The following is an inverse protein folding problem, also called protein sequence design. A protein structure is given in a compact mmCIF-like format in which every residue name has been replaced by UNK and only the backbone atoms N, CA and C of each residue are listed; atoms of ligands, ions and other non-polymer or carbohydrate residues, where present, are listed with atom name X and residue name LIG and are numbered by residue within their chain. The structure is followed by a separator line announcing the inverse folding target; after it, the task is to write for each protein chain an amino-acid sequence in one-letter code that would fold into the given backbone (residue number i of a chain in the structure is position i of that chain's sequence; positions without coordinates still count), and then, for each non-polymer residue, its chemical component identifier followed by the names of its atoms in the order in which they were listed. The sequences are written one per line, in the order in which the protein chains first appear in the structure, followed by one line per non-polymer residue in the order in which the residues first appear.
data_IF_791087433176
#
_entry.id   IF_791087433176
#
_cell.length_a   1.000
_cell.length_b   1.000
_cell.length_c   1.000
_cell.angle_alpha   90.00
_cell.angle_beta   90.00
_cell.angle_gamma   90.00
#
_symmetry.space_group_name_H-M   'P 1'
#
loop_
_entity.id
_entity.type
_entity.pdbx_description
1 polymer ?
#
# COMPACT_ATOMS: atom_id res chain seq x y z
N UNK A 1 2.25 5.15 28.20
CA UNK A 1 2.57 5.75 27.02
C UNK A 1 1.57 5.45 25.59
N UNK A 2 1.50 6.72 24.77
CA UNK A 2 0.49 6.03 23.72
C UNK A 2 1.81 5.35 22.94
N UNK A 3 1.37 4.54 22.16
CA UNK A 3 2.07 3.77 20.91
C UNK A 3 1.66 4.88 19.60
N UNK A 4 3.14 4.83 19.38
CA UNK A 4 3.40 5.73 17.94
C UNK A 4 2.18 5.47 16.94
N UNK A 5 1.41 6.42 16.01
CA UNK A 5 0.64 6.06 15.30
C UNK A 5 0.95 4.91 14.12
N UNK A 6 1.86 5.32 13.63
CA UNK A 6 2.39 4.23 12.64
C UNK A 6 2.58 2.71 13.23
N UNK A 7 2.71 2.41 14.14
CA UNK A 7 2.87 1.28 14.67
C UNK A 7 1.17 0.54 15.02
N UNK A 8 0.71 1.81 15.31
CA UNK A 8 -1.20 1.03 15.58
C UNK A 8 -1.50 0.12 14.13
N UNK A 9 -1.88 -1.03 14.68
CA UNK A 9 -2.32 -2.03 13.70
C UNK A 9 -3.61 -1.32 12.85
N UNK A 10 -4.64 -0.27 13.25
CA UNK A 10 -5.41 0.23 12.16
C UNK A 10 -5.08 0.61 11.64
N UNK A 11 -3.90 1.44 11.71
CA UNK A 11 -3.56 2.33 11.32
C UNK A 11 -2.70 2.14 9.86
N UNK A 12 -2.00 1.00 9.77
CA UNK A 12 -1.02 0.11 8.70
C UNK A 12 -2.23 -0.74 8.45
N UNK A 13 -3.80 -1.15 9.23
CA UNK A 13 -4.57 -1.31 7.87
C UNK A 13 -5.28 -0.41 7.42
N UNK A 14 -5.66 0.90 7.48
CA UNK A 14 -5.49 2.09 6.58
C UNK A 14 -4.64 2.33 5.43
N UNK A 15 -3.53 2.29 5.85
CA UNK A 15 -2.68 2.34 4.75
C UNK A 15 -2.51 1.49 3.81
N UNK A 16 -2.94 -0.02 4.24
CA UNK A 16 -2.93 -0.83 3.12
C UNK A 16 -4.24 -0.85 2.33
N UNK A 17 -5.35 -0.44 3.12
CA UNK A 17 -6.77 -0.42 2.19
C UNK A 17 -6.47 0.57 1.14
N UNK A 18 -5.75 2.20 1.44
CA UNK A 18 -5.90 3.36 0.40
C UNK A 18 -5.07 2.81 -0.60
N UNK A 19 -3.61 1.79 -0.05
CA UNK A 19 -2.74 1.81 -1.10
C UNK A 19 -3.88 0.52 -2.55
N UNK A 20 -4.56 -0.35 -1.58
CA UNK A 20 -5.20 -0.83 -2.09
C UNK A 20 -6.28 0.36 -3.22
N UNK A 21 -6.88 0.91 -2.80
CA UNK A 21 -7.95 1.85 -3.39
C UNK A 21 -7.50 2.66 -4.71
N UNK A 22 -6.19 3.13 -4.35
CA UNK A 22 -5.76 3.96 -4.81
C UNK A 22 -4.40 3.75 -6.18
N UNK A 23 -3.68 2.75 -5.65
CA UNK A 23 -2.89 1.91 -6.43
C UNK A 23 -2.70 0.70 -6.87
N UNK A 24 -4.40 -0.04 -6.68
CA UNK A 24 -4.52 -1.03 -7.39
C UNK A 24 -5.25 -1.10 -8.03
N UNK A 25 -5.31 -2.13 -9.19
CA UNK A 25 -5.81 -2.09 -10.34
C UNK A 25 -7.39 -2.90 -10.00
N UNK A 26 -8.52 -2.09 -10.17
CA UNK A 26 -10.09 -3.13 -9.24
C UNK A 26 -9.76 -3.30 -8.10
N UNK A 27 -8.83 -2.68 -7.10
CA UNK A 27 -8.97 -2.40 -5.77
C UNK A 27 -8.50 -3.95 -5.46
N UNK A 28 -7.56 -4.00 -6.41
CA UNK A 28 -6.30 -5.15 -5.66
C UNK A 28 -4.97 -4.84 -6.40
N UNK A 29 -4.04 -5.43 -5.40
CA UNK A 29 -2.53 -5.42 -5.24
C UNK A 29 -1.95 -7.07 -5.04
N UNK A 30 -0.99 -6.99 -5.53
CA UNK A 30 -0.05 -8.35 -5.00
C UNK A 30 0.57 -7.89 -3.96
N UNK A 31 0.74 -9.19 -3.16
CA UNK A 31 1.30 -8.88 -2.03
C UNK A 31 3.01 -8.16 -2.44
N UNK A 32 3.72 -8.36 -2.90
CA UNK A 32 4.65 -7.57 -3.22
C UNK A 32 4.75 -6.33 -3.42
N UNK A 33 3.92 -5.96 -4.24
CA UNK A 33 3.59 -4.72 -4.52
C UNK A 33 3.08 -3.83 -2.84
N UNK A 34 2.02 -4.49 -2.30
CA UNK A 34 1.63 -4.02 -1.21
C UNK A 34 2.69 -3.31 -0.22
N UNK A 35 3.81 -4.28 0.27
CA UNK A 35 4.87 -4.22 0.59
C UNK A 35 5.94 -2.89 0.43
N UNK A 36 6.19 -3.22 -1.11
CA UNK A 36 6.64 -1.86 -1.44
C UNK A 36 6.27 -0.75 -1.48
N UNK A 37 5.10 -0.35 -1.36
CA UNK A 37 3.91 0.56 -1.57
C UNK A 37 3.95 1.32 0.20
N UNK A 38 3.87 0.21 0.79
CA UNK A 38 4.35 0.13 2.47
C UNK A 38 5.77 0.69 2.31
N UNK A 39 6.47 0.33 2.11
CA UNK A 39 7.94 0.75 2.25
C UNK A 39 8.18 1.86 1.85
N UNK A 40 7.53 2.88 0.73
CA UNK A 40 7.32 3.77 0.15
C UNK A 40 7.29 4.82 1.24
N UNK A 41 6.33 4.56 1.43
CA UNK A 41 5.50 5.58 2.67
C UNK A 41 5.85 5.79 4.18
N UNK A 42 7.28 5.11 4.47
CA UNK A 42 7.89 5.40 5.48
C UNK A 42 8.38 6.59 5.73
N UNK A 43 8.97 7.16 4.26
CA UNK A 43 9.35 8.13 4.82
C UNK A 43 9.41 9.26 3.53
N UNK A 44 9.34 10.70 3.48
CA UNK A 44 9.46 11.69 2.01
C UNK A 44 10.32 10.97 1.13
N UNK A 45 11.94 11.09 1.24
CA UNK A 45 12.43 10.15 0.24
C UNK A 45 12.22 9.04 -0.67
N UNK A 46 11.90 7.93 0.27
CA UNK A 46 11.28 6.99 -0.31
C UNK A 46 10.17 7.14 -1.56
N UNK A 47 9.30 7.50 -0.86
CA UNK A 47 8.07 8.01 -1.81
C UNK A 47 8.13 9.13 -3.13
N UNK A 48 9.59 9.90 -2.90
CA UNK A 48 10.40 10.56 -3.95
C UNK A 48 10.75 9.40 -5.21
N UNK A 49 11.33 8.58 -4.42
CA UNK A 49 11.92 7.53 -5.38
C UNK A 49 11.18 6.32 -5.96
N UNK A 50 9.85 6.16 -5.62
CA UNK A 50 8.75 5.34 -5.90
C UNK A 50 8.04 6.49 -6.84
N UNK A 51 7.91 7.93 -6.81
CA UNK A 51 7.32 8.85 -7.52
C UNK A 51 8.13 8.87 -8.92
N UNK A 52 9.51 9.02 -8.85
CA UNK A 52 10.19 9.35 -9.68
C UNK A 52 9.93 7.80 -10.81
N UNK A 53 10.05 6.65 -10.22
CA UNK A 53 10.06 5.28 -10.95
C UNK A 53 8.56 5.00 -11.60
N UNK A 54 7.62 6.40 -10.98
CA UNK A 54 6.29 6.09 -11.60
C UNK A 54 6.49 6.66 -13.01
N UNK A 55 6.67 7.69 -13.10
CA UNK A 55 7.22 8.88 -14.25
C UNK A 55 8.24 7.90 -15.28
N UNK A 56 9.29 6.96 -14.84
CA UNK A 56 10.36 6.64 -15.72
C UNK A 56 10.01 5.22 -16.37
N UNK A 57 8.91 4.95 -15.63
CA UNK A 57 8.05 3.47 -15.94
C UNK A 57 9.48 2.81 -15.41
N UNK A 58 9.67 2.53 -14.83
CA UNK A 58 11.01 1.52 -14.22
C UNK A 58 11.24 1.79 -12.58
N UNK A 59 11.59 0.79 -12.24
CA UNK A 59 11.95 0.39 -10.31
C UNK A 59 12.99 0.53 -10.31
N UNK A 60 13.91 1.42 -9.47
CA UNK A 60 15.49 1.08 -9.04
C UNK A 60 15.69 1.32 -7.92
N UNK A 61 16.14 -0.16 -6.89
CA UNK A 61 15.62 0.35 -5.56
C UNK A 61 17.39 -0.23 -4.83
N UNK A 62 17.99 0.06 -4.40
CA UNK A 62 19.03 -0.57 -3.44
C UNK A 62 18.88 -2.17 -2.91
N UNK A 63 17.36 -1.91 -1.67
CA UNK A 63 17.12 -3.13 -0.97
C UNK A 63 15.85 -2.76 -0.36
N UNK A 64 14.84 -3.01 -0.17
CA UNK A 64 13.40 -3.61 0.45
C UNK A 64 12.83 -5.14 1.19
N UNK A 65 12.46 -4.60 1.78
CA UNK A 65 11.84 -6.10 2.34
C UNK A 65 10.61 -5.95 2.92
N UNK A 66 9.87 -7.50 3.04
CA UNK A 66 8.97 -7.55 3.65
C UNK A 66 8.79 -7.00 5.19
N UNK A 67 7.65 -5.91 5.62
CA UNK A 67 7.49 -5.60 6.61
C UNK A 67 6.67 -6.93 7.42
N UNK A 68 7.02 -7.56 8.87
CA UNK A 68 6.20 -8.33 9.46
C UNK A 68 5.09 -7.49 10.14
N UNK A 69 5.09 -6.46 10.08
CA UNK A 69 4.19 -5.49 11.18
C UNK A 69 3.03 -5.41 10.10
N UNK A 70 3.04 -5.14 9.13
CA UNK A 70 2.22 -5.11 7.71
C UNK A 70 1.30 -6.43 7.45
N UNK A 71 2.24 -6.88 7.38
CA UNK A 71 1.30 -8.98 7.22
C UNK A 71 0.57 -9.16 8.00
N UNK A 72 1.08 -9.03 9.50
CA UNK A 72 -0.23 -8.87 10.53
C UNK A 72 -1.08 -8.05 10.74
N UNK A 73 -1.05 -6.65 9.90
CA UNK A 73 -1.94 -5.62 9.76
C UNK A 73 -3.23 -6.71 8.15
N UNK A 74 -2.44 -6.93 7.60
CA UNK A 74 -3.26 -7.68 6.68
C UNK A 74 -4.24 -8.89 6.79
N UNK A 75 -3.57 -9.57 7.73
CA UNK A 75 -4.11 -10.42 7.79
C UNK A 75 -5.79 -10.13 9.37
N UNK A 76 -5.59 -8.80 9.84
CA UNK A 76 -6.74 -8.67 10.75
C UNK A 76 -7.59 -8.13 9.85
N UNK A 77 -6.91 -7.17 8.79
CA UNK A 77 -8.08 -6.85 7.45
C UNK A 77 -9.09 -8.03 7.02
N UNK A 78 -8.31 -8.81 7.37
CA UNK A 78 -9.14 -10.21 6.19
C UNK A 78 -9.93 -10.59 7.09
N UNK A 79 -9.27 -10.75 8.58
CA UNK A 79 -10.53 -11.44 9.91
C UNK A 79 -11.63 -10.58 9.56
N UNK A 80 -11.65 -8.76 9.78
CA UNK A 80 -12.86 -8.38 9.90
C UNK A 80 -13.69 -8.17 8.45
N UNK A 81 -12.95 -8.78 7.39
CA UNK A 81 -14.04 -8.73 6.23
C UNK A 81 -13.91 -7.18 5.55
N UNK A 82 -12.71 -7.16 5.39
CA UNK A 82 -12.08 -5.94 4.58
C UNK A 82 -11.49 -6.05 3.37
N UNK A 83 -10.76 -7.22 3.37
CA UNK A 83 -9.82 -7.25 2.30
C UNK A 83 -10.00 -8.75 2.13
N UNK A 84 -9.81 -9.48 0.92
CA UNK A 84 -9.84 -11.17 0.51
C UNK A 84 -8.69 -11.40 0.01
N UNK A 85 -8.59 -12.39 -0.02
CA UNK A 85 -6.83 -13.27 -0.76
C UNK A 85 -7.24 -13.31 -2.32
N UNK A 86 -6.47 -13.19 -3.21
CA UNK A 86 -6.25 -13.46 -4.31
C UNK A 86 -4.92 -14.20 -4.86
N UNK A 87 -4.81 -14.39 -5.63
CA UNK A 87 -3.63 -15.46 -6.22
C UNK A 87 -2.23 -15.27 -5.96
N UNK A 88 -2.23 -13.57 -5.83
CA UNK A 88 -1.16 -12.72 -5.84
C UNK A 88 -1.04 -11.88 -4.86
N UNK A 89 -1.90 -11.74 -3.95
CA UNK A 89 -2.46 -10.58 -2.53
C UNK A 89 -3.25 -10.70 -2.67
N UNK A 90 -3.86 -9.42 -2.41
CA UNK A 90 -5.20 -9.11 -1.19
C UNK A 90 -6.22 -8.29 -2.55
N UNK A 91 -7.80 -7.91 -2.11
CA UNK A 91 -8.67 -7.18 -3.03
C UNK A 91 -9.43 -6.66 -1.41
N UNK A 92 -9.71 -5.50 -1.98
CA UNK A 92 -10.63 -4.81 -1.26
C UNK A 92 -12.10 -5.31 -1.35
N UNK A 93 -12.50 -5.56 -0.42
CA UNK A 93 -13.90 -6.21 -0.67
C UNK A 93 -15.29 -5.44 -0.04
N UNK A 94 -15.97 -5.84 -0.18
CA UNK A 94 -17.51 -4.25 0.13
C UNK A 94 -17.62 -3.44 1.25
N UNK A 95 -16.83 -4.33 2.52
CA UNK A 95 -16.81 -3.60 3.80
C UNK A 95 -15.76 -3.17 3.90
N UNK A 96 -14.29 -2.97 3.44
CA UNK A 96 -13.44 -2.76 2.99
C UNK A 96 -13.31 -1.02 2.04
N UNK A 97 -14.28 -0.94 1.29
CA UNK A 97 -14.61 -0.25 0.49
C UNK A 97 -15.21 0.69 0.99
N UNK A 98 -16.12 0.49 1.81
CA UNK A 98 -17.08 1.76 2.51
C UNK A 98 -16.02 1.93 3.62
N UNK A 99 -15.14 1.60 4.41
CA UNK A 99 -14.27 1.84 5.14
C UNK A 99 -13.37 3.14 3.85
N UNK A 100 -12.42 2.53 3.21
CA UNK A 100 -11.50 3.13 2.29
C UNK A 100 -12.60 4.91 1.89
N UNK A 101 -14.11 4.55 1.41
CA UNK A 101 -14.65 5.75 0.93
C UNK A 101 -15.12 6.67 1.90
N UNK A 102 -15.38 6.30 3.48
CA UNK A 102 -15.49 7.34 4.56
C UNK A 102 -14.09 8.24 4.62
N UNK A 103 -12.72 7.05 4.77
CA UNK A 103 -11.35 7.46 4.48
C UNK A 103 -10.90 8.58 3.97
N UNK A 104 -11.47 8.84 2.34
CA UNK A 104 -11.35 9.55 1.38
C UNK A 104 -11.87 10.97 1.76
N UNK A 105 -13.28 10.76 2.08
CA UNK A 105 -14.29 12.09 2.74
C UNK A 105 -13.51 12.83 3.52
N UNK A 106 -12.78 12.45 4.65
CA UNK A 106 -12.59 13.05 5.65
C UNK A 106 -10.77 13.68 5.52
N UNK A 107 -11.10 15.19 5.04
CA UNK A 107 -9.93 15.53 4.84
C UNK A 107 -8.79 16.57 6.03
N UNK A 108 -9.39 15.40 6.93
CA UNK A 108 -8.49 15.83 8.22
C UNK A 108 -7.37 14.19 8.82
N UNK A 109 -8.25 12.99 7.75
CA UNK A 109 -7.78 11.97 8.20
C UNK A 109 -6.56 11.31 6.65
N UNK A 110 -5.27 11.06 7.21
CA UNK A 110 -4.39 10.67 6.14
C UNK A 110 -4.32 11.35 5.14
N UNK A 111 -3.95 12.55 5.45
CA UNK A 111 -4.13 13.87 4.68
C UNK A 111 -2.85 13.56 3.40
N UNK A 112 -1.62 13.33 4.31
CA UNK A 112 -0.37 12.75 3.34
C UNK A 112 0.17 11.81 2.72
N UNK A 113 -0.45 10.60 3.02
CA UNK A 113 -0.67 9.38 2.57
C UNK A 113 -1.74 9.48 1.24
N UNK A 114 -2.51 10.14 1.30
CA UNK A 114 -3.64 10.44 0.18
C UNK A 114 -3.12 11.29 -0.90
N UNK A 115 -2.57 12.15 -0.22
CA UNK A 115 -1.36 13.19 -1.72
C UNK A 115 -0.38 12.19 -2.50
N UNK A 116 0.38 11.65 -1.40
CA UNK A 116 1.71 11.29 -2.15
C UNK A 116 1.21 9.32 -2.81
N UNK A 117 0.41 8.86 -2.56
CA UNK A 117 -0.27 8.16 -2.91
C UNK A 117 -0.87 8.02 -4.42
N UNK A 118 -1.76 9.25 -4.46
CA UNK A 118 -2.61 9.94 -5.31
C UNK A 118 -2.00 10.52 -6.65
N UNK A 119 -0.34 10.62 -6.38
CA UNK A 119 0.90 11.76 -7.29
C UNK A 119 0.97 10.54 -8.40
N UNK A 120 1.21 9.09 -7.21
CA UNK A 120 1.45 7.44 -8.00
C UNK A 120 0.72 7.32 -8.90
N UNK A 121 -0.84 7.11 -8.21
CA UNK A 121 -1.93 6.15 -8.65
C UNK A 121 -1.40 5.26 -9.42
N UNK A 122 -1.75 5.05 -10.29
CA UNK A 122 -1.39 2.96 -10.97
C UNK A 122 -0.71 3.03 -11.64
N UNK A 123 0.23 3.99 -11.66
CA UNK A 123 1.29 4.13 -12.47
C UNK A 123 2.41 3.03 -12.28
N UNK A 124 2.80 2.79 -10.91
CA UNK A 124 3.35 1.66 -10.47
C UNK A 124 2.77 -0.02 -10.45
N UNK A 125 3.15 -0.53 -11.91
CA UNK A 125 2.71 -1.55 -12.65
C UNK A 125 2.92 -2.72 -11.82
N UNK A 126 1.92 -3.74 -11.65
CA UNK A 126 2.53 -5.58 -11.49
C UNK A 126 3.96 -5.59 -12.36
N UNK A 127 3.71 -5.52 -13.35
CA UNK A 127 5.32 -5.76 -14.20
C UNK A 127 6.22 -5.31 -13.83
N UNK A 128 6.39 -4.04 -13.33
CA UNK A 128 7.69 -2.75 -12.62
C UNK A 128 7.98 -3.84 -11.09
N UNK A 129 6.74 -4.27 -10.54
CA UNK A 129 7.23 -4.98 -9.20
C UNK A 129 7.58 -6.41 -9.70
N UNK A 130 7.22 -6.76 -10.76
CA UNK A 130 7.37 -8.46 -10.44
C UNK A 130 9.28 -8.59 -11.32
N UNK A 131 8.98 -7.50 -11.95
CA UNK A 131 10.94 -6.98 -12.79
C UNK A 131 11.79 -7.02 -11.62
N UNK A 132 11.28 -6.09 -10.79
CA UNK A 132 12.16 -5.95 -9.59
C UNK A 132 12.49 -7.10 -8.51
N UNK A 133 11.52 -7.76 -7.86
CA UNK A 133 11.63 -8.87 -6.80
C UNK A 133 12.26 -10.17 -7.30
N UNK A 134 12.27 -10.49 -8.91
CA UNK A 134 12.90 -10.89 -9.53
C UNK A 134 14.61 -10.83 -9.39
N UNK A 135 14.57 -9.84 -9.25
CA UNK A 135 16.44 -9.59 -8.94
C UNK A 135 16.94 -9.37 -8.05
N UNK A 136 16.16 -10.17 -6.75
CA UNK A 136 16.10 -10.55 -5.83
C UNK A 136 16.21 -12.05 -4.85
N UNK A 137 15.66 -12.49 -5.87
CA UNK A 137 15.70 -14.31 -5.69
C UNK A 137 17.01 -14.67 -6.24
#
# INVERSE_FOLDING_TARGET
MPVLTELRPMYKICQALLILHICGHGSKCSLVKLHLMHWAMKTPKRMETMSLAAQLGQISLPVWGFDPALSIALQLAFRDGLIEPTSTGFRLIHKGQQLVTDIMKDGTVMVDEKVTLSKIGRKITEGMVKTISKEWE
#
